data_IF_488981456568
#
_entry.id   IF_488981456568
#
_cell.length_a   1.000
_cell.length_b   1.000
_cell.length_c   1.000
_cell.angle_alpha   90.00
_cell.angle_beta   90.00
_cell.angle_gamma   90.00
#
_symmetry.space_group_name_H-M   'P 1'
#
loop_
_entity.id
_entity.type
_entity.pdbx_description
1 polymer ?
#
# COMPACT_ATOMS: atom_id res chain seq x y z
N UNK A 1 12.03 21.28 -8.15
CA UNK A 1 12.51 21.10 -8.67
C UNK A 1 13.73 19.88 -8.04
N UNK A 2 13.99 19.30 -7.51
CA UNK A 2 14.08 18.96 -6.82
C UNK A 2 15.30 17.74 -7.20
N UNK A 3 16.26 17.88 -7.63
CA UNK A 3 16.63 16.78 -8.27
C UNK A 3 16.31 15.79 -7.84
N UNK A 4 16.56 15.56 -6.45
CA UNK A 4 16.57 14.75 -5.40
C UNK A 4 15.17 14.12 -4.82
N UNK A 5 14.24 13.74 -5.95
CA UNK A 5 13.35 13.12 -5.50
C UNK A 5 13.53 11.87 -5.15
N UNK A 6 13.82 10.82 -4.12
CA UNK A 6 13.65 9.83 -4.00
C UNK A 6 12.59 9.04 -4.62
N UNK A 7 13.29 7.61 -4.71
CA UNK A 7 12.31 6.72 -5.83
C UNK A 7 11.25 6.17 -5.03
N UNK A 8 10.26 6.11 -5.39
CA UNK A 8 9.04 5.47 -4.62
C UNK A 8 8.51 4.68 -5.70
N UNK A 9 8.32 3.47 -4.49
CA UNK A 9 7.73 2.65 -4.80
C UNK A 9 6.62 2.09 -4.36
N UNK A 10 6.30 1.72 -5.65
CA UNK A 10 4.37 1.28 -5.02
C UNK A 10 4.11 -0.54 -5.65
N UNK A 11 3.12 -0.60 -4.32
CA UNK A 11 3.16 -2.31 -4.03
C UNK A 11 1.29 -2.19 -4.11
N UNK A 12 0.83 -2.78 -4.91
CA UNK A 12 -0.50 -3.32 -5.22
C UNK A 12 -0.54 -4.72 -4.28
N UNK A 13 -1.38 -4.53 -3.43
CA UNK A 13 -1.96 -5.89 -2.63
C UNK A 13 -3.76 -6.03 -3.25
N UNK A 14 -3.60 -7.31 -3.24
CA UNK A 14 -4.95 -7.73 -4.16
C UNK A 14 -5.32 -8.87 -3.34
N UNK A 15 -6.51 -9.62 -2.55
CA UNK A 15 -6.98 -10.49 -2.06
C UNK A 15 -7.93 -10.94 -2.87
N UNK A 16 -8.15 -12.51 -2.51
CA UNK A 16 -8.85 -13.31 -4.15
C UNK A 16 -10.54 -13.07 -3.73
N UNK A 17 -10.78 -12.08 -2.31
CA UNK A 17 -12.27 -11.85 -2.12
C UNK A 17 -12.64 -10.41 -2.07
N UNK A 18 -11.45 -10.32 -3.51
CA UNK A 18 -12.10 -8.78 -4.12
C UNK A 18 -11.51 -7.68 -3.60
N UNK A 19 -11.10 -7.64 -2.27
CA UNK A 19 -10.37 -6.72 -1.55
C UNK A 19 -9.01 -6.52 -2.07
N UNK A 20 -8.46 -4.96 -2.37
CA UNK A 20 -7.60 -4.39 -3.24
C UNK A 20 -6.72 -3.35 -2.46
N UNK A 21 -5.51 -2.72 -1.98
CA UNK A 21 -4.89 -1.89 -1.49
C UNK A 21 -3.42 -1.35 -2.26
N UNK A 22 -3.22 -0.33 -1.89
CA UNK A 22 -1.81 -0.34 -2.74
C UNK A 22 -0.95 0.94 -1.73
N UNK A 23 -0.19 0.82 -1.41
CA UNK A 23 0.64 2.27 -1.17
C UNK A 23 2.35 2.03 -1.23
N UNK A 24 2.69 3.43 -1.58
CA UNK A 24 3.79 4.24 -2.02
C UNK A 24 4.92 4.40 -0.57
N UNK A 25 6.04 4.22 -0.95
CA UNK A 25 7.35 4.44 -0.21
C UNK A 25 8.61 4.56 -0.73
N UNK A 26 9.51 4.91 0.08
CA UNK A 26 10.84 5.29 -0.47
C UNK A 26 11.32 3.91 -0.61
N UNK A 27 10.68 2.75 0.02
CA UNK A 27 11.76 1.77 0.40
C UNK A 27 10.70 0.92 -0.17
N UNK A 28 10.71 -0.28 -1.13
CA UNK A 28 9.98 -1.42 -0.79
C UNK A 28 9.44 -2.27 0.14
N UNK A 29 9.87 -1.96 1.24
CA UNK A 29 9.60 -2.88 2.53
C UNK A 29 8.38 -2.19 3.09
N UNK A 30 8.36 -0.25 3.00
CA UNK A 30 7.44 0.71 3.52
C UNK A 30 6.79 0.30 2.34
N UNK A 31 6.83 0.25 1.26
CA UNK A 31 5.18 0.12 0.52
C UNK A 31 4.58 -0.83 0.77
N UNK A 32 5.21 -1.99 0.95
CA UNK A 32 4.23 -3.13 1.02
C UNK A 32 3.88 -3.15 2.47
N UNK A 33 4.54 -2.68 3.56
CA UNK A 33 3.35 -2.15 4.70
C UNK A 33 2.12 -1.51 4.55
N UNK A 34 2.98 0.02 4.08
CA UNK A 34 1.95 0.68 3.29
C UNK A 34 0.29 -0.25 2.85
N UNK A 35 0.56 -0.94 1.96
CA UNK A 35 -0.36 -1.72 1.05
C UNK A 35 -1.34 -2.24 1.94
N UNK A 36 0.03 -3.40 2.70
CA UNK A 36 -0.98 -4.33 3.77
C UNK A 36 -2.01 -3.35 4.20
N UNK A 37 -1.56 -2.10 5.01
CA UNK A 37 -2.45 -1.23 5.76
C UNK A 37 -3.58 -1.21 5.24
N UNK A 38 -3.51 -0.72 3.80
CA UNK A 38 -4.80 -0.15 3.27
C UNK A 38 -5.76 -1.66 3.03
N UNK A 39 -5.06 -2.88 2.44
CA UNK A 39 -6.14 -3.70 2.78
C UNK A 39 -6.47 -4.30 4.05
N UNK A 40 -6.00 -3.98 5.04
CA UNK A 40 -6.26 -4.19 6.48
C UNK A 40 -7.28 -2.68 6.77
N UNK A 41 -7.29 -1.94 6.63
CA UNK A 41 -8.34 -0.75 7.00
C UNK A 41 -9.74 -1.11 6.53
N UNK A 42 -9.26 -2.04 4.73
CA UNK A 42 -10.89 -2.58 3.86
C UNK A 42 -11.33 -3.62 5.14
N UNK A 43 -10.47 -4.49 5.96
CA UNK A 43 -10.91 -5.45 6.18
C UNK A 43 -11.88 -5.06 7.44
N UNK A 44 -11.61 -4.06 7.77
CA UNK A 44 -11.75 -3.82 9.42
C UNK A 44 -13.27 -3.10 8.82
N UNK A 45 -13.16 -2.42 8.19
CA UNK A 45 -14.79 -0.94 7.91
C UNK A 45 -15.46 -2.55 7.27
N UNK A 46 -14.90 -3.49 6.76
CA UNK A 46 -16.11 -4.43 6.01
C UNK A 46 -16.83 -5.45 7.19
N UNK A 47 -15.98 -5.05 8.09
CA UNK A 47 -16.43 -6.11 9.42
C UNK A 47 -17.10 -5.21 10.30
N UNK A 48 -17.02 -4.48 9.94
CA UNK A 48 -18.11 -4.06 10.83
C UNK A 48 -19.56 -4.10 11.01
#
# INVERSE_FOLDING_TARGET
>A
TGPDHAPTFEIEAQLSNGISGSGSAESKRNAQQAAAKAVLAQLETKNG
#
